data_IF_386499098447
#
_entry.id   IF_386499098447
#
_cell.length_a   1.000
_cell.length_b   1.000
_cell.length_c   1.000
_cell.angle_alpha   90.00
_cell.angle_beta   90.00
_cell.angle_gamma   90.00
#
_symmetry.space_group_name_H-M   'P 1'
#
loop_
_entity.id
_entity.type
_entity.pdbx_description
1 polymer ?
#
# COMPACT_ATOMS: atom_id res chain seq x y z
N UNK A 1 0.73 -2.81 -12.60
CA UNK A 1 -0.85 -2.24 -12.40
C UNK A 1 -1.31 -1.43 -13.65
N UNK A 2 -2.13 -2.07 -13.85
CA UNK A 2 -2.66 -1.53 -15.68
C UNK A 2 -2.41 0.17 -15.21
N UNK A 3 -1.91 1.23 -16.11
CA UNK A 3 -2.15 2.43 -15.96
C UNK A 3 -0.41 2.63 -15.29
N UNK A 4 0.29 1.86 -15.04
CA UNK A 4 1.49 2.57 -14.19
C UNK A 4 2.81 1.41 -15.18
N UNK A 5 4.00 2.33 -15.44
CA UNK A 5 4.75 2.28 -15.70
C UNK A 5 6.30 1.91 -15.57
N UNK A 6 6.09 2.46 -13.99
CA UNK A 6 7.06 2.26 -13.18
C UNK A 6 7.64 0.72 -12.69
N UNK A 7 8.46 0.38 -13.14
CA UNK A 7 9.28 -1.37 -13.02
C UNK A 7 10.32 -1.17 -11.91
N UNK A 8 11.13 -0.76 -12.01
CA UNK A 8 12.01 -0.57 -11.02
C UNK A 8 11.89 -1.38 -9.69
N UNK A 9 11.12 -0.71 -9.08
CA UNK A 9 10.86 -1.27 -7.53
C UNK A 9 10.43 -2.57 -8.02
N UNK A 10 9.36 -3.61 -8.53
CA UNK A 10 8.92 -4.70 -9.10
C UNK A 10 10.01 -5.73 -9.87
N UNK A 11 11.23 -4.83 -10.44
CA UNK A 11 12.24 -5.64 -11.00
C UNK A 11 13.45 -6.00 -9.97
N UNK A 12 13.43 -5.23 -9.04
CA UNK A 12 14.09 -5.33 -7.60
C UNK A 12 13.73 -6.67 -6.81
N UNK A 13 12.39 -6.46 -6.90
CA UNK A 13 11.73 -7.40 -5.66
C UNK A 13 11.83 -8.96 -6.76
N UNK A 14 11.71 -8.77 -7.88
CA UNK A 14 11.54 -9.98 -9.24
C UNK A 14 13.32 -10.64 -9.09
N UNK A 15 14.30 -9.85 -8.66
CA UNK A 15 15.72 -10.59 -8.88
C UNK A 15 15.95 -11.29 -7.51
N UNK A 16 15.56 -9.96 -6.18
CA UNK A 16 15.85 -10.45 -4.93
C UNK A 16 14.81 -12.01 -4.53
N UNK A 17 13.62 -12.35 -4.95
CA UNK A 17 12.78 -13.32 -4.90
C UNK A 17 13.62 -14.52 -5.87
N UNK A 18 13.93 -14.38 -7.15
CA UNK A 18 14.81 -15.27 -7.49
C UNK A 18 16.01 -15.66 -7.31
N UNK A 19 16.57 -14.62 -6.72
CA UNK A 19 18.39 -14.84 -5.79
C UNK A 19 17.78 -15.72 -4.58
N UNK A 20 16.97 -15.81 -4.04
CA UNK A 20 16.51 -16.82 -2.92
C UNK A 20 15.74 -18.14 -3.28
N UNK A 21 15.57 -18.25 -4.66
CA UNK A 21 15.03 -20.23 -4.83
C UNK A 21 13.46 -19.71 -5.61
N UNK A 22 12.67 -18.47 -5.35
CA UNK A 22 11.73 -18.40 -5.99
C UNK A 22 11.49 -18.39 -7.37
N UNK A 23 10.65 -19.53 -7.93
CA UNK A 23 10.39 -19.20 -9.18
C UNK A 23 9.42 -17.88 -9.46
N UNK A 24 9.55 -17.18 -10.63
CA UNK A 24 9.39 -15.89 -10.33
C UNK A 24 8.50 -15.28 -12.25
N UNK A 25 7.45 -15.21 -12.24
CA UNK A 25 6.97 -15.27 -13.48
C UNK A 25 6.31 -13.40 -13.31
N UNK A 26 7.54 -12.35 -14.11
CA UNK A 26 7.62 -11.27 -14.03
C UNK A 26 6.59 -10.75 -15.45
N UNK A 27 5.13 -10.21 -15.03
CA UNK A 27 4.30 -9.71 -16.27
C UNK A 27 4.28 -8.77 -16.98
N UNK A 28 5.56 -7.69 -16.72
CA UNK A 28 6.14 -6.25 -16.85
C UNK A 28 5.47 -5.28 -16.23
N UNK A 29 5.18 -4.13 -17.43
CA UNK A 29 4.29 -2.97 -16.84
C UNK A 29 2.78 -2.95 -17.70
N UNK A 30 2.09 -2.12 -17.21
CA UNK A 30 0.76 -1.53 -17.89
C UNK A 30 -0.24 -3.08 -17.59
N UNK A 31 -0.18 -3.87 -16.75
CA UNK A 31 -0.56 -5.22 -16.53
C UNK A 31 -1.91 -4.92 -16.45
N UNK A 32 -2.87 -5.12 -17.67
CA UNK A 32 -4.83 -5.17 -17.03
C UNK A 32 -5.02 -6.74 -16.23
N UNK A 33 -6.16 -6.51 -15.67
CA UNK A 33 -6.64 -8.15 -14.90
C UNK A 33 -7.03 -9.55 -15.83
N UNK A 34 -7.30 -8.98 -17.06
CA UNK A 34 -7.31 -10.15 -17.91
C UNK A 34 -6.19 -10.87 -18.08
N UNK A 35 -5.20 -10.48 -18.33
CA UNK A 35 -3.56 -10.78 -17.65
C UNK A 35 -3.22 -11.51 -16.86
N UNK A 36 -3.46 -11.21 -15.80
CA UNK A 36 -3.19 -11.04 -14.17
C UNK A 36 -4.09 -12.61 -14.66
N UNK A 37 -5.31 -12.81 -14.37
CA UNK A 37 -6.29 -13.66 -14.83
C UNK A 37 -5.46 -15.42 -15.20
N UNK A 38 -5.47 -15.02 -16.59
CA UNK A 38 -4.57 -15.78 -17.47
C UNK A 38 -3.44 -16.56 -16.82
N UNK A 39 -2.56 -15.63 -16.51
CA UNK A 39 -1.20 -16.02 -15.97
C UNK A 39 -1.25 -17.32 -14.81
N UNK A 40 -2.10 -16.38 -13.49
CA UNK A 40 -2.74 -17.55 -12.28
C UNK A 40 -2.91 -18.54 -13.15
N UNK A 41 -3.60 -18.80 -13.83
CA UNK A 41 -4.52 -20.06 -14.47
C UNK A 41 -3.31 -21.04 -15.43
N UNK A 42 -2.16 -20.36 -15.70
CA UNK A 42 -1.41 -20.87 -16.49
C UNK A 42 -0.02 -21.37 -15.57
N UNK A 43 0.16 -20.39 -14.95
CA UNK A 43 1.67 -20.76 -14.06
C UNK A 43 1.12 -21.03 -12.43
N UNK A 44 0.22 -21.05 -12.22
CA UNK A 44 -0.44 -21.45 -10.86
C UNK A 44 0.34 -20.61 -9.99
N UNK A 45 0.69 -19.61 -9.76
CA UNK A 45 1.14 -19.09 -8.99
C UNK A 45 1.04 -19.74 -7.25
N UNK A 46 2.00 -19.76 -6.13
CA UNK A 46 1.01 -19.57 -5.00
C UNK A 46 1.27 -18.31 -3.98
N UNK A 47 1.90 -17.23 -4.75
CA UNK A 47 1.57 -15.63 -4.30
C UNK A 47 1.51 -14.96 -5.73
N UNK A 48 0.76 -13.53 -5.46
CA UNK A 48 1.10 -12.64 -6.91
C UNK A 48 1.20 -11.52 -6.15
N UNK A 49 2.13 -10.57 -6.82
CA UNK A 49 2.48 -9.34 -6.40
C UNK A 49 2.02 -8.63 -7.04
N UNK A 50 1.72 -7.58 -6.75
CA UNK A 50 1.16 -6.06 -7.39
C UNK A 50 2.07 -5.15 -7.07
N UNK A 51 2.34 -4.12 -8.00
CA UNK A 51 3.11 -2.92 -7.76
C UNK A 51 2.84 -1.57 -8.40
N UNK A 52 2.64 -0.47 -7.72
CA UNK A 52 2.13 0.63 -8.00
C UNK A 52 2.99 2.39 -7.79
N UNK A 53 3.12 2.68 -8.14
CA UNK A 53 4.07 4.36 -8.24
C UNK A 53 2.98 5.60 -8.40
N UNK A 54 2.04 5.31 -9.10
CA UNK A 54 0.77 6.20 -9.40
C UNK A 54 -0.17 6.51 -8.23
N UNK A 55 -1.16 7.36 -7.63
CA UNK A 55 -2.01 6.73 -6.96
C UNK A 55 -3.51 6.47 -7.96
N UNK A 56 -3.59 6.63 -9.34
CA UNK A 56 -4.27 5.72 -9.64
C UNK A 56 -3.74 4.22 -9.56
N UNK A 57 -3.03 3.87 -9.39
CA UNK A 57 -2.30 2.47 -9.31
C UNK A 57 -2.85 1.73 -7.65
N UNK A 58 -3.29 2.42 -6.74
CA UNK A 58 -4.13 2.30 -5.78
C UNK A 58 -5.15 1.69 -6.43
N UNK A 59 -6.13 2.09 -7.04
CA UNK A 59 -7.72 1.90 -7.35
C UNK A 59 -7.82 0.85 -8.51
N UNK A 60 -6.45 0.56 -8.94
CA UNK A 60 -6.28 -0.86 -10.09
C UNK A 60 -6.18 -1.70 -9.22
N UNK A 61 -5.48 -1.68 -7.87
CA UNK A 61 -5.02 -2.97 -6.95
C UNK A 61 -6.65 -3.31 -6.65
N UNK A 62 -6.85 -1.96 -6.02
CA UNK A 62 -8.29 -2.59 -5.26
C UNK A 62 -9.07 -3.05 -6.56
N UNK A 63 -9.65 -2.41 -7.58
CA UNK A 63 -10.64 -3.76 -8.55
C UNK A 63 -9.73 -4.96 -8.70
N UNK A 64 -8.76 -4.96 -8.51
CA UNK A 64 -8.35 -6.43 -9.01
C UNK A 64 -8.07 -7.14 -7.84
N UNK A 65 -8.20 -6.51 -6.66
CA UNK A 65 -8.56 -7.55 -5.29
C UNK A 65 -9.90 -8.04 -5.42
N UNK A 66 -10.97 -7.17 -5.80
CA UNK A 66 -12.34 -7.27 -5.72
C UNK A 66 -12.82 -8.28 -7.17
N UNK A 67 -12.26 -8.14 -8.59
CA UNK A 67 -12.54 -9.15 -9.38
C UNK A 67 -11.84 -10.71 -8.69
N UNK A 68 -10.23 -10.99 -8.55
CA UNK A 68 -9.92 -11.93 -7.73
C UNK A 68 -10.87 -12.64 -6.57
N UNK A 69 -11.10 -12.10 -6.01
CA UNK A 69 -12.19 -12.54 -4.81
C UNK A 69 -13.59 -12.66 -5.32
N UNK A 70 -14.06 -12.29 -6.59
CA UNK A 70 -15.33 -12.12 -6.96
C UNK A 70 -15.26 -14.14 -8.10
N UNK A 71 -14.18 -13.65 -8.68
CA UNK A 71 -13.46 -14.94 -9.74
C UNK A 71 -13.18 -16.35 -8.58
N UNK A 72 -13.38 -16.06 -6.82
CA UNK A 72 -13.07 -17.07 -6.33
C UNK A 72 -11.44 -17.68 -5.87
N UNK A 73 -10.72 -16.51 -6.25
CA UNK A 73 -9.22 -17.13 -5.82
C UNK A 73 -9.00 -16.42 -4.54
N UNK A 74 -7.83 -17.41 -4.27
CA UNK A 74 -7.41 -17.69 -2.54
C UNK A 74 -6.21 -17.11 -1.76
N UNK A 75 -5.20 -17.08 -3.03
CA UNK A 75 -3.74 -17.05 -3.21
C UNK A 75 -3.42 -15.76 -2.31
N UNK A 76 -2.77 -15.75 -1.39
CA UNK A 76 -2.40 -14.55 -0.96
C UNK A 76 -1.04 -13.37 -2.07
N UNK A 77 -1.89 -11.85 -1.77
CA UNK A 77 -1.73 -10.91 -2.87
C UNK A 77 -0.77 -10.27 -1.68
N UNK A 78 0.82 -9.88 -2.54
CA UNK A 78 1.41 -8.87 -1.95
C UNK A 78 1.29 -7.43 -2.66
N UNK A 79 1.28 -6.65 -1.69
CA UNK A 79 1.42 -5.08 -2.22
C UNK A 79 2.56 -3.92 -2.21
N UNK A 80 2.59 -3.81 -3.03
CA UNK A 80 4.60 -2.97 -2.78
C UNK A 80 4.36 -1.62 -3.89
N UNK A 81 5.41 -0.75 -3.61
CA UNK A 81 5.12 0.57 -4.37
C UNK A 81 5.24 1.90 -3.06
N UNK A 82 5.94 2.94 -3.85
CA UNK A 82 5.95 4.20 -2.99
C UNK A 82 4.57 4.69 -2.52
N UNK A 83 3.57 4.67 -3.12
CA UNK A 83 2.27 5.11 -2.60
C UNK A 83 1.30 3.85 -1.79
N UNK A 84 1.83 2.91 -2.07
CA UNK A 84 0.75 2.03 -1.29
C UNK A 84 1.78 1.86 0.13
N UNK A 85 0.57 1.75 1.72
CA UNK A 85 1.17 1.85 2.55
C UNK A 85 0.40 0.74 3.71
N UNK A 86 0.95 0.38 4.57
CA UNK A 86 -0.04 -0.60 5.44
C UNK A 86 -1.55 -0.65 6.06
N UNK A 87 -1.50 0.91 6.39
CA UNK A 87 -2.98 1.74 6.73
C UNK A 87 -3.98 1.61 5.39
N UNK A 88 -3.36 1.63 4.13
CA UNK A 88 -4.25 2.05 2.86
C UNK A 88 -4.34 0.36 2.75
N UNK A 89 -3.68 -0.25 2.70
CA UNK A 89 -3.70 -1.77 2.34
C UNK A 89 -4.33 -2.63 3.39
N UNK A 90 -4.78 -2.66 4.61
CA UNK A 90 -5.83 -2.94 5.86
C UNK A 90 -7.25 -2.21 5.43
N UNK A 91 -7.43 -0.98 5.02
CA UNK A 91 -8.48 0.05 5.28
C UNK A 91 -9.55 -0.34 3.69
N UNK A 92 -8.77 -0.24 2.64
CA UNK A 92 -9.19 -0.01 1.47
C UNK A 92 -8.98 -1.50 0.69
N UNK A 93 -8.12 -2.25 1.06
CA UNK A 93 -7.42 -3.43 -0.04
C UNK A 93 -7.88 -4.38 0.63
N UNK A 94 -7.26 -5.18 1.98
CA UNK A 94 -8.06 -6.57 2.60
C UNK A 94 -9.48 -6.29 2.49
N UNK A 95 -10.37 -5.31 2.87
CA UNK A 95 -12.08 -5.57 2.95
C UNK A 95 -12.32 -6.44 1.40
N UNK A 96 -12.02 -5.89 0.42
CA UNK A 96 -11.99 -6.36 -0.86
C UNK A 96 -11.78 -7.75 -1.84
N UNK A 97 -10.95 -8.18 -0.73
CA UNK A 97 -10.20 -9.88 -1.03
C UNK A 97 -10.05 -10.81 0.40
N UNK A 98 -11.72 -10.82 0.96
CA UNK A 98 -12.01 -11.77 1.80
C UNK A 98 -11.74 -13.37 1.63
N UNK A 99 -11.58 -13.99 0.63
CA UNK A 99 -10.98 -15.10 0.15
C UNK A 99 -9.97 -15.38 0.73
N UNK A 100 -8.92 -14.23 0.44
CA UNK A 100 -7.48 -14.65 0.15
C UNK A 100 -7.00 -13.27 1.58
N UNK A 101 -5.21 -13.49 1.24
CA UNK A 101 -4.78 -12.51 2.14
C UNK A 101 -3.91 -10.84 1.56
N UNK A 102 -4.11 -10.24 1.88
CA UNK A 102 -3.50 -8.93 1.58
C UNK A 102 -2.44 -8.26 2.27
N UNK A 103 -1.20 -8.34 2.07
CA UNK A 103 0.09 -8.20 2.50
C UNK A 103 0.78 -6.80 2.04
N UNK A 104 0.87 -5.82 2.51
CA UNK A 104 1.96 -4.57 2.97
C UNK A 104 3.67 -5.13 2.62
N UNK A 105 4.06 -5.19 1.46
CA UNK A 105 5.65 -5.33 1.77
C UNK A 105 6.03 -3.66 1.17
N UNK A 106 6.49 -3.22 2.15
CA UNK A 106 7.36 -1.63 2.53
C UNK A 106 8.44 -1.58 1.78
N UNK A 107 9.25 -2.48 1.77
CA UNK A 107 10.39 -2.85 1.09
C UNK A 107 10.77 -3.86 0.68
N UNK A 108 11.67 -3.93 -0.52
CA UNK A 108 12.40 -5.46 -1.60
C UNK A 108 12.55 -6.54 -0.67
N UNK A 109 13.58 -5.94 0.09
CA UNK A 109 14.47 -6.66 1.34
C UNK A 109 13.62 -7.71 2.12
N UNK A 110 12.14 -7.49 2.37
CA UNK A 110 11.39 -8.11 3.11
C UNK A 110 10.29 -9.18 2.06
N UNK A 111 10.09 -9.16 0.84
CA UNK A 111 9.74 -10.32 0.05
C UNK A 111 9.98 -11.54 0.46
N UNK A 112 11.22 -12.04 0.58
CA UNK A 112 11.90 -13.28 0.46
C UNK A 112 11.03 -14.12 1.99
N UNK A 113 11.26 -12.83 3.15
CA UNK A 113 10.76 -13.15 4.49
C UNK A 113 9.27 -13.10 4.39
N UNK A 114 8.62 -12.74 3.79
CA UNK A 114 6.90 -12.73 3.95
C UNK A 114 6.63 -13.93 2.94
N UNK A 115 7.41 -14.04 1.75
CA UNK A 115 6.65 -15.50 1.18
C UNK A 115 6.98 -16.65 1.99
N UNK A 116 8.11 -16.61 2.77
CA UNK A 116 8.88 -18.20 2.96
C UNK A 116 7.88 -18.12 4.83
N UNK A 117 7.37 -17.01 5.00
CA UNK A 117 6.62 -17.06 6.48
C UNK A 117 4.59 -17.66 5.62
N UNK A 118 4.29 -16.72 4.59
CA UNK A 118 3.22 -17.46 3.79
C UNK A 118 2.85 -18.67 3.59
N UNK A 119 4.01 -19.07 2.78
CA UNK A 119 4.47 -20.56 2.18
C UNK A 119 4.67 -21.72 3.48
N UNK A 120 5.03 -21.33 4.32
CA UNK A 120 5.29 -22.44 5.28
C UNK A 120 4.30 -23.06 6.07
N UNK A 121 3.95 -24.40 6.05
CA UNK A 121 2.69 -25.18 6.25
C UNK A 121 2.10 -24.48 8.04
N UNK A 122 3.52 -24.74 8.53
CA UNK A 122 3.57 -24.64 10.37
C UNK A 122 3.30 -23.41 10.61
N UNK A 123 3.77 -22.73 9.84
CA UNK A 123 3.67 -20.84 10.52
C UNK A 123 2.82 -19.62 9.90
N UNK A 124 2.52 -20.28 8.32
CA UNK A 124 1.27 -19.57 7.43
C UNK A 124 -0.14 -18.99 8.26
N UNK A 125 -0.93 -20.37 8.91
CA UNK A 125 -1.83 -19.56 9.99
C UNK A 125 -1.35 -18.49 11.11
N UNK A 126 -0.35 -18.68 11.95
CA UNK A 126 -0.30 -17.84 13.05
C UNK A 126 -0.04 -16.21 12.18
N UNK A 127 0.48 -16.47 11.45
CA UNK A 127 1.56 -15.48 10.63
C UNK A 127 -0.22 -14.66 9.94
N UNK A 128 -0.88 -15.24 9.39
CA UNK A 128 -1.99 -14.84 8.46
C UNK A 128 -3.13 -13.88 9.69
N UNK A 129 -3.07 -14.72 10.90
CA UNK A 129 -3.81 -14.69 11.45
C UNK A 129 -3.78 -13.01 12.33
N UNK A 130 -2.41 -12.86 12.70
CA UNK A 130 -1.88 -11.83 13.38
C UNK A 130 -1.89 -11.16 12.10
N UNK A 131 -1.58 -10.96 11.33
CA UNK A 131 -1.42 -10.25 9.83
C UNK A 131 -3.27 -9.78 9.83
N UNK A 132 -3.94 -10.21 9.77
CA UNK A 132 -5.72 -9.98 10.07
C UNK A 132 -6.07 -9.18 11.18
N UNK A 133 -5.28 -9.95 12.20
CA UNK A 133 -5.77 -8.99 13.83
C UNK A 133 -5.53 -7.56 13.87
N UNK A 134 -4.26 -7.53 13.58
CA UNK A 134 -3.28 -6.36 13.14
C UNK A 134 -4.11 -5.33 11.90
N UNK A 135 -4.43 -5.61 10.83
CA UNK A 135 -5.28 -5.39 9.95
C UNK A 135 -6.66 -4.63 10.51
N UNK A 136 -7.32 -5.57 11.21
CA UNK A 136 -8.28 -5.18 12.16
C UNK A 136 -8.11 -3.86 12.75
N UNK A 137 -7.13 -4.32 14.09
CA UNK A 137 -6.57 -3.31 15.06
C UNK A 137 -6.78 -1.73 14.24
N UNK A 138 -6.03 -1.69 12.91
CA UNK A 138 -5.63 -0.31 12.05
C UNK A 138 -7.13 0.32 11.65
N UNK A 139 -8.02 -0.19 10.88
CA UNK A 139 -8.92 -0.49 10.94
C UNK A 139 -9.94 0.37 11.72
N UNK A 140 -10.46 -0.55 13.02
CA UNK A 140 -10.75 0.32 14.38
C UNK A 140 -10.45 1.51 15.02
N UNK A 141 -8.63 1.83 14.34
CA UNK A 141 -8.38 2.95 15.33
C UNK A 141 -8.68 4.38 14.05
N UNK A 142 -8.65 3.51 12.61
CA UNK A 142 -9.63 4.92 11.63
C UNK A 142 -10.91 4.90 12.01
N UNK A 143 -11.44 3.96 12.00
CA UNK A 143 -12.95 4.06 11.83
C UNK A 143 -13.13 5.51 13.42
N UNK A 144 -12.20 4.87 14.30
CA UNK A 144 -12.16 6.05 15.98
C UNK A 144 -11.69 7.19 15.69
N UNK A 145 -10.70 7.24 14.88
CA UNK A 145 -10.39 8.83 14.48
C UNK A 145 -11.25 10.06 14.32
N UNK A 146 -10.89 11.01 15.07
CA UNK A 146 -11.57 12.03 15.08
C UNK A 146 -12.03 12.64 13.48
N UNK A 147 -12.90 12.92 13.32
CA UNK A 147 -13.38 13.31 12.38
C UNK A 147 -12.69 14.66 12.14
N UNK A 148 -11.71 15.21 11.24
CA UNK A 148 -11.61 16.55 11.62
C UNK A 148 -13.02 17.58 11.28
N UNK A 149 -13.30 18.10 11.79
CA UNK A 149 -14.38 19.35 12.01
C UNK A 149 -13.97 20.40 11.35
N UNK A 150 -14.10 20.58 9.92
CA UNK A 150 -13.78 21.73 9.01
C UNK A 150 -14.84 22.70 9.21
N UNK A 151 -14.04 23.88 9.62
CA UNK A 151 -14.99 25.59 9.93
C UNK A 151 -15.23 26.04 8.74
N UNK A 152 -16.57 26.30 8.36
CA UNK A 152 -16.81 27.48 7.56
C UNK A 152 -16.04 28.31 7.15
N UNK A 153 -15.56 28.68 5.70
CA UNK A 153 -14.59 29.93 5.55
C UNK A 153 -14.75 31.48 6.59
N UNK A 154 -15.75 31.77 6.59
CA UNK A 154 -15.85 33.02 7.39
C UNK A 154 -15.74 32.86 8.89
N UNK A 155 -16.02 31.48 9.55
CA UNK A 155 -15.06 31.41 11.01
C UNK A 155 -13.73 31.34 10.51
N UNK A 156 -12.93 30.61 9.85
CA UNK A 156 -11.61 30.66 9.50
C UNK A 156 -11.06 31.99 9.19
N UNK A 157 -11.72 32.54 8.53
CA UNK A 157 -11.16 34.38 8.57
C UNK A 157 -11.34 34.96 9.82
N UNK A 158 -12.24 34.85 10.10
CA UNK A 158 -12.49 35.75 11.84
C UNK A 158 -11.57 34.94 12.59
N UNK A 159 -11.27 34.35 12.89
CA UNK A 159 -9.93 33.50 13.61
C UNK A 159 -8.91 33.59 12.91
N UNK A 160 -8.62 34.12 11.75
CA UNK A 160 -7.49 34.54 11.39
C UNK A 160 -6.34 34.96 12.03
N UNK A 161 -5.24 34.44 11.92
CA UNK A 161 -4.18 35.37 13.31
C UNK A 161 -3.67 37.04 12.53
N UNK A 162 -4.01 37.54 13.31
CA UNK A 162 -3.52 38.97 12.79
C UNK A 162 -2.14 39.25 13.45
N UNK A 163 -1.24 39.31 12.09
CA UNK A 163 -0.17 39.72 12.43
C UNK A 163 -0.04 41.62 13.12
N UNK A 164 0.25 41.73 14.61
CA UNK A 164 0.99 42.88 14.47
C UNK A 164 1.96 43.69 14.14
N UNK A 165 2.34 44.78 13.49
CA UNK A 165 2.99 45.69 12.73
C UNK A 165 4.15 45.31 13.31
N UNK A 166 4.11 45.90 15.04
CA UNK A 166 5.33 45.65 16.02
C UNK A 166 5.87 44.16 15.79
N UNK A 167 5.39 43.09 16.11
CA UNK A 167 5.37 41.75 16.16
C UNK A 167 6.62 41.80 14.77
N UNK A 168 6.38 42.30 13.50
CA UNK A 168 6.83 41.76 12.21
C UNK A 168 8.13 42.47 12.36
N UNK A 169 8.14 44.11 12.89
CA UNK A 169 9.46 44.77 13.53
C UNK A 169 10.85 43.97 14.29
N UNK A 170 10.06 43.57 15.37
CA UNK A 170 10.88 42.48 16.32
C UNK A 170 11.30 41.02 15.26
N UNK A 171 10.45 40.54 14.81
CA UNK A 171 10.96 39.71 14.09
C UNK A 171 12.52 40.18 13.26
N UNK A 172 12.11 40.81 12.38
CA UNK A 172 13.17 41.42 11.42
C UNK A 172 14.49 42.20 12.26
N UNK A 173 14.47 42.76 13.67
CA UNK A 173 15.59 42.87 14.28
C UNK A 173 16.66 41.65 14.70
N UNK A 174 16.15 40.41 14.38
CA UNK A 174 16.70 39.43 15.30
C UNK A 174 17.73 38.61 13.72
N UNK A 175 17.48 39.07 12.81
CA UNK A 175 18.14 38.42 11.64
C UNK A 175 19.39 39.55 11.12
N UNK A 176 20.12 39.91 11.86
CA UNK A 176 21.57 40.08 11.95
C UNK A 176 22.47 38.92 10.96
N UNK A 177 22.40 39.25 10.21
CA UNK A 177 23.60 38.83 8.80
C UNK A 177 24.55 39.35 9.62
N UNK A 178 25.47 38.95 10.10
CA UNK A 178 26.83 39.04 9.96
C UNK A 178 27.35 39.30 8.61
N UNK A 179 28.06 40.39 8.41
CA UNK A 179 28.96 40.44 6.77
C UNK A 179 30.41 39.60 7.15
#
# INVERSE_FOLDING_TARGET
>A
VKGDVHDIGKNIVSVVARCNGFDVRDLGVMVNYDTILENINDFKPDVVGMSGLITPSLDEMISNLDKLNSDGYNLPVLIGGATTSKAHTAIKMAPNYEKGVVVHVPDASLVVGVCRELLNEETSHKYIDNLKDDQASTMKRYKNSKKINFVDIEEARSKKFKLNENNILNMTKNFNVNE
#
